data_IF_130309924717
#
_entry.id   IF_130309924717
#
_cell.length_a   1.000
_cell.length_b   1.000
_cell.length_c   1.000
_cell.angle_alpha   90.00
_cell.angle_beta   90.00
_cell.angle_gamma   90.00
#
_symmetry.space_group_name_H-M   'P 1'
#
loop_
_entity.id
_entity.type
_entity.pdbx_description
1 polymer ?
#
# COMPACT_ATOMS: atom_id res chain seq x y z
N UNK A 1 -32.16 -71.24 19.32
CA UNK A 1 -31.62 -71.09 20.11
C UNK A 1 -30.83 -69.55 20.62
N UNK A 2 -31.43 -69.61 21.75
CA UNK A 2 -30.83 -69.54 23.14
C UNK A 2 -30.08 -68.96 24.05
N UNK A 3 -29.94 -67.49 24.30
CA UNK A 3 -30.20 -67.31 25.36
C UNK A 3 -28.98 -67.90 26.47
N UNK A 4 -28.97 -66.52 27.05
CA UNK A 4 -28.32 -67.09 28.74
C UNK A 4 -27.92 -65.49 29.40
N UNK A 5 -28.74 -64.50 29.96
CA UNK A 5 -29.22 -64.49 30.91
C UNK A 5 -28.51 -64.67 32.29
N UNK A 6 -27.85 -63.88 33.29
CA UNK A 6 -28.50 -63.50 34.68
C UNK A 6 -27.44 -62.08 35.47
N UNK A 7 -27.69 -61.80 35.67
CA UNK A 7 -28.47 -60.94 36.79
C UNK A 7 -27.73 -60.32 38.46
N UNK A 8 -27.75 -59.41 38.71
CA UNK A 8 -27.82 -59.15 40.34
C UNK A 8 -28.22 -57.79 40.58
N UNK A 9 -29.08 -56.61 40.73
CA UNK A 9 -29.66 -56.64 42.00
C UNK A 9 -28.56 -55.36 42.66
N UNK A 10 -29.81 -54.28 43.64
CA UNK A 10 -31.10 -54.02 44.24
C UNK A 10 -31.31 -52.58 44.80
N UNK A 11 -32.67 -52.04 44.73
CA UNK A 11 -32.80 -51.23 45.92
C UNK A 11 -32.58 -49.64 46.20
N UNK A 12 -33.37 -48.98 46.52
CA UNK A 12 -34.33 -49.15 47.18
C UNK A 12 -35.39 -47.65 47.10
N UNK A 13 -36.63 -47.59 47.76
CA UNK A 13 -37.43 -46.32 47.68
C UNK A 13 -37.88 -45.02 47.48
N UNK A 14 -38.50 -44.08 47.01
CA UNK A 14 -40.06 -43.55 46.96
C UNK A 14 -39.43 -42.93 48.52
N UNK A 15 -40.59 -41.82 48.52
CA UNK A 15 -41.78 -40.71 49.09
C UNK A 15 -42.09 -39.72 48.63
N UNK A 16 -43.01 -39.24 47.90
CA UNK A 16 -44.51 -38.52 48.00
C UNK A 16 -44.32 -37.08 48.75
N UNK A 17 -44.69 -36.25 48.10
CA UNK A 17 -46.53 -35.80 48.06
C UNK A 17 -46.76 -34.97 47.53
N UNK A 18 -48.13 -35.48 47.04
CA UNK A 18 -49.44 -34.18 46.54
C UNK A 18 -49.09 -32.53 47.12
N UNK A 19 -50.19 -31.55 45.81
CA UNK A 19 -51.36 -31.10 46.65
C UNK A 19 -51.72 -30.58 45.12
N UNK A 20 -53.27 -30.99 45.12
CA UNK A 20 -54.26 -30.38 44.17
C UNK A 20 -54.52 -28.70 44.28
N UNK A 21 -55.39 -28.43 43.76
CA UNK A 21 -56.41 -28.80 42.18
C UNK A 21 -57.00 -27.21 42.30
N UNK A 22 -57.63 -26.71 41.07
CA UNK A 22 -58.37 -26.22 40.36
C UNK A 22 -58.96 -24.98 41.42
N UNK A 23 -59.38 -23.52 40.68
CA UNK A 23 -60.17 -22.99 40.79
C UNK A 23 -60.47 -21.80 39.62
N UNK A 24 -61.27 -21.25 38.86
CA UNK A 24 -61.22 -20.38 37.69
C UNK A 24 -62.25 -19.57 38.16
N UNK A 25 -62.68 -18.24 37.25
CA UNK A 25 -63.82 -17.72 37.17
C UNK A 25 -62.71 -16.31 38.12
N UNK A 26 -63.04 -14.87 37.63
CA UNK A 26 -63.93 -14.22 36.37
C UNK A 26 -63.58 -13.28 36.39
N UNK A 27 -63.77 -12.42 34.48
CA UNK A 27 -63.78 -11.76 33.73
C UNK A 27 -64.22 -9.89 34.85
N UNK A 28 -63.57 -8.98 34.29
CA UNK A 28 -63.50 -7.67 34.30
C UNK A 28 -62.76 -6.81 33.70
N UNK A 29 -63.37 -6.25 32.73
CA UNK A 29 -63.47 -5.07 31.63
C UNK A 29 -62.93 -3.95 32.57
N UNK A 30 -61.97 -3.30 32.34
CA UNK A 30 -61.79 -1.87 32.38
C UNK A 30 -60.82 -1.36 31.44
N UNK A 31 -61.19 -0.20 30.51
CA UNK A 31 -60.45 0.30 29.60
C UNK A 31 -59.30 1.44 29.59
N UNK A 32 -58.51 1.34 29.79
CA UNK A 32 -57.67 2.39 29.86
C UNK A 32 -56.67 2.76 28.52
N UNK A 33 -56.71 3.95 27.97
CA UNK A 33 -55.98 4.55 26.79
C UNK A 33 -54.84 4.20 26.99
N UNK A 34 -53.50 3.72 26.85
CA UNK A 34 -52.11 4.02 25.94
C UNK A 34 -51.57 3.48 25.58
N UNK A 35 -51.10 4.16 24.30
CA UNK A 35 -50.33 4.23 23.33
C UNK A 35 -48.75 3.27 23.19
N UNK A 36 -49.01 1.86 22.66
CA UNK A 36 -47.58 1.28 22.83
C UNK A 36 -47.12 1.40 21.29
N UNK A 37 -46.04 2.82 21.55
CA UNK A 37 -45.22 2.78 20.80
C UNK A 37 -43.99 2.24 20.94
N UNK A 38 -43.71 0.66 20.78
CA UNK A 38 -42.78 0.11 21.11
C UNK A 38 -41.94 0.33 19.19
N UNK A 39 -40.69 1.40 19.35
CA UNK A 39 -39.70 1.29 19.34
C UNK A 39 -38.93 -0.36 18.17
N UNK A 40 -39.00 -0.04 17.30
CA UNK A 40 -38.74 -0.25 15.93
C UNK A 40 -37.03 0.29 16.43
N UNK A 41 -36.24 0.01 16.63
CA UNK A 41 -34.89 0.50 16.68
C UNK A 41 -34.88 -0.11 14.88
N UNK A 42 -34.54 1.31 14.15
CA UNK A 42 -34.17 1.27 12.68
C UNK A 42 -32.41 1.04 12.82
N UNK A 43 -31.98 -0.17 13.01
CA UNK A 43 -31.02 -0.51 12.20
C UNK A 43 -30.41 0.50 11.24
N UNK A 44 -29.96 1.77 11.22
CA UNK A 44 -29.61 2.68 10.03
C UNK A 44 -28.00 1.81 9.72
N UNK A 45 -29.17 0.79 8.62
CA UNK A 45 -28.16 0.70 7.59
C UNK A 45 -27.16 1.88 7.01
N UNK A 46 -26.28 2.20 7.63
CA UNK A 46 -25.41 3.28 6.82
C UNK A 46 -25.38 3.39 5.83
N UNK A 47 -26.13 4.49 4.95
CA UNK A 47 -26.17 4.07 3.18
C UNK A 47 -25.35 5.16 3.23
N UNK A 48 -24.13 4.14 2.59
CA UNK A 48 -23.00 4.72 1.40
C UNK A 48 -23.51 5.57 0.97
N UNK A 49 -23.05 7.09 1.12
CA UNK A 49 -23.64 8.02 0.52
C UNK A 49 -22.67 7.82 -1.27
N UNK A 50 -23.36 8.47 -2.29
CA UNK A 50 -22.57 7.92 -3.72
C UNK A 50 -21.22 9.19 -3.39
N UNK A 51 -21.01 9.84 -2.32
CA UNK A 51 -19.91 9.77 -2.64
C UNK A 51 -18.60 9.02 -1.99
N UNK A 52 -18.72 8.07 -1.21
CA UNK A 52 -18.28 7.17 -0.57
C UNK A 52 -17.89 6.24 -1.77
N UNK A 53 -19.10 5.90 -2.34
CA UNK A 53 -19.10 4.75 -3.19
C UNK A 53 -18.58 5.19 -4.18
N UNK A 54 -18.08 6.18 -4.75
CA UNK A 54 -17.40 7.15 -5.77
C UNK A 54 -15.79 7.11 -5.70
N UNK A 55 -15.75 7.51 -4.08
CA UNK A 55 -14.16 7.49 -3.89
C UNK A 55 -13.74 6.21 -3.23
N UNK A 56 -14.46 4.71 -3.46
CA UNK A 56 -14.28 3.95 -2.87
C UNK A 56 -13.94 2.67 -4.42
N UNK A 57 -14.84 3.57 -5.16
CA UNK A 57 -14.42 3.15 -6.71
C UNK A 57 -13.16 3.39 -7.35
N UNK A 58 -13.05 5.00 -6.88
CA UNK A 58 -11.95 5.63 -7.89
C UNK A 58 -10.75 5.08 -7.11
N UNK A 59 -10.64 4.46 -5.91
CA UNK A 59 -9.18 3.94 -5.59
C UNK A 59 -9.05 2.78 -5.28
N UNK A 60 -10.35 1.65 -6.04
CA UNK A 60 -10.12 0.69 -6.31
C UNK A 60 -9.70 0.49 -7.67
N UNK A 61 -9.85 0.85 -8.19
CA UNK A 61 -9.59 0.99 -9.88
C UNK A 61 -8.30 1.98 -10.11
N UNK A 62 -7.72 2.75 -9.39
CA UNK A 62 -7.12 3.45 -9.55
C UNK A 62 -7.36 4.87 -10.83
N UNK A 63 -8.62 4.94 -10.49
CA UNK A 63 -9.25 5.85 -11.76
C UNK A 63 -8.46 7.22 -11.63
N UNK A 64 -7.86 7.59 -12.76
CA UNK A 64 -6.92 9.07 -13.28
C UNK A 64 -7.54 9.92 -12.92
N UNK A 65 -7.01 10.63 -11.72
CA UNK A 65 -7.77 12.04 -10.71
C UNK A 65 -8.45 12.69 -12.27
N UNK A 66 -8.04 13.08 -13.27
CA UNK A 66 -8.71 13.71 -14.56
C UNK A 66 -10.27 13.63 -14.75
N UNK A 67 -10.17 11.68 -15.04
CA UNK A 67 -11.61 10.86 -15.01
C UNK A 67 -12.16 11.36 -14.09
N UNK A 68 -11.58 10.85 -12.73
CA UNK A 68 -12.79 11.24 -12.09
C UNK A 68 -13.53 12.67 -11.10
N UNK A 69 -12.54 14.09 -11.87
CA UNK A 69 -13.07 15.27 -11.92
C UNK A 69 -13.80 15.21 -12.92
N UNK A 70 -13.82 14.78 -14.27
CA UNK A 70 -14.52 14.92 -15.59
C UNK A 70 -15.86 14.29 -14.95
N UNK A 71 -15.97 13.04 -14.89
CA UNK A 71 -17.39 12.13 -13.68
C UNK A 71 -18.42 13.48 -13.28
N UNK A 72 -17.04 13.77 -12.26
CA UNK A 72 -17.94 14.45 -10.98
C UNK A 72 -18.57 15.66 -11.43
N UNK A 73 -18.44 16.25 -12.47
CA UNK A 73 -18.55 17.53 -13.19
C UNK A 73 -20.01 17.33 -14.23
N UNK A 74 -19.82 16.21 -14.49
CA UNK A 74 -20.83 15.06 -15.44
C UNK A 74 -22.43 14.71 -14.39
N UNK A 75 -21.84 14.63 -13.18
CA UNK A 75 -22.60 14.12 -12.07
C UNK A 75 -23.54 15.05 -11.31
N UNK A 76 -22.82 16.06 -11.62
CA UNK A 76 -23.05 17.88 -11.09
C UNK A 76 -24.10 18.05 -11.84
N UNK A 77 -23.94 18.48 -13.34
CA UNK A 77 -24.85 18.60 -14.48
C UNK A 77 -26.47 17.98 -14.31
N UNK A 78 -25.97 16.85 -13.67
CA UNK A 78 -27.54 15.60 -13.88
C UNK A 78 -27.82 15.64 -12.52
N UNK A 79 -27.49 16.80 -11.73
CA UNK A 79 -28.35 16.74 -10.51
C UNK A 79 -27.67 16.64 -8.99
N UNK A 80 -26.34 15.92 -8.99
CA UNK A 80 -25.46 15.46 -7.93
C UNK A 80 -24.72 17.03 -7.60
N UNK A 81 -25.33 17.60 -7.11
CA UNK A 81 -24.36 19.18 -6.46
C UNK A 81 -24.07 19.28 -5.56
N UNK A 82 -24.29 18.21 -4.91
CA UNK A 82 -23.55 17.88 -3.69
C UNK A 82 -22.05 16.99 -3.56
N UNK A 83 -21.94 16.74 -4.83
CA UNK A 83 -20.31 15.93 -4.62
C UNK A 83 -19.79 17.00 -4.98
N UNK A 84 -18.60 16.86 -4.76
CA UNK A 84 -17.19 17.71 -5.26
C UNK A 84 -16.88 18.17 -6.39
N UNK A 85 -16.15 18.93 -6.91
CA UNK A 85 -15.64 18.81 -8.60
C UNK A 85 -14.58 18.40 -8.34
N UNK A 86 -13.76 17.87 -7.64
CA UNK A 86 -12.58 17.74 -7.83
C UNK A 86 -12.39 15.94 -6.94
N UNK A 87 -11.36 15.19 -8.09
CA UNK A 87 -11.10 14.08 -7.24
C UNK A 87 -10.30 14.23 -5.91
N UNK A 88 -9.35 14.93 -5.49
CA UNK A 88 -9.38 15.08 -4.33
C UNK A 88 -9.88 15.63 -2.82
N UNK A 89 -11.19 16.45 -3.10
CA UNK A 89 -12.20 16.48 -2.15
C UNK A 89 -12.68 15.23 -2.23
N UNK A 90 -12.73 14.65 -3.17
CA UNK A 90 -13.72 13.28 -2.86
C UNK A 90 -12.89 12.19 -2.28
N UNK A 91 -11.90 12.27 -2.72
CA UNK A 91 -11.33 11.25 -2.12
C UNK A 91 -10.49 11.96 -0.40
N UNK A 92 -10.78 12.84 0.05
CA UNK A 92 -10.27 13.95 1.40
C UNK A 92 -9.12 13.53 1.02
N UNK A 93 -8.01 13.90 0.22
CA UNK A 93 -6.61 13.33 0.43
C UNK A 93 -5.96 14.36 1.48
N UNK A 94 -5.36 14.24 2.24
CA UNK A 94 -4.50 14.93 3.61
C UNK A 94 -3.83 16.32 2.54
N UNK A 95 -3.60 17.59 3.34
CA UNK A 95 -3.53 18.61 2.70
C UNK A 95 -1.82 18.67 3.67
N UNK A 96 -1.72 17.91 4.65
CA UNK A 96 -0.44 18.23 5.31
C UNK A 96 0.17 16.65 5.53
N UNK A 97 1.42 16.07 5.31
CA UNK A 97 1.66 14.79 6.04
C UNK A 97 2.94 15.40 6.59
N UNK A 98 2.77 14.15 7.80
CA UNK A 98 4.26 14.55 8.82
C UNK A 98 5.32 14.16 8.19
N UNK A 99 6.50 14.74 8.57
CA UNK A 99 7.87 14.64 7.32
C UNK A 99 8.62 14.77 8.34
N UNK A 100 9.72 14.06 8.54
CA UNK A 100 10.87 14.37 9.31
C UNK A 100 11.94 15.30 8.42
N UNK A 101 13.32 15.39 8.80
CA UNK A 101 14.58 16.11 8.45
C UNK A 101 15.53 15.14 8.29
N UNK A 102 15.49 14.71 7.05
CA UNK A 102 16.67 13.78 6.65
C UNK A 102 17.68 14.13 6.04
N UNK A 103 19.32 14.02 5.66
CA UNK A 103 19.65 14.40 4.48
C UNK A 103 19.52 15.87 3.95
N UNK A 104 18.73 17.14 4.83
CA UNK A 104 18.93 18.11 4.59
C UNK A 104 17.29 18.71 4.08
N UNK A 105 16.74 17.31 4.06
CA UNK A 105 15.61 17.87 3.20
C UNK A 105 14.35 17.32 4.27
N UNK A 106 12.98 17.68 3.67
CA UNK A 106 12.09 17.17 3.95
C UNK A 106 11.69 15.94 3.66
N UNK A 107 11.56 14.67 4.12
CA UNK A 107 11.56 13.14 4.55
C UNK A 107 10.38 12.29 4.42
N UNK A 108 9.94 11.56 4.06
CA UNK A 108 8.73 10.85 4.13
C UNK A 108 9.37 9.22 3.47
N UNK A 109 8.90 8.34 4.18
CA UNK A 109 9.35 6.88 3.47
C UNK A 109 8.02 6.01 3.87
N UNK A 110 7.41 5.36 2.31
CA UNK A 110 6.96 4.40 2.46
C UNK A 110 7.55 2.91 2.30
N UNK A 111 7.25 1.94 3.38
CA UNK A 111 8.16 1.09 3.67
C UNK A 111 7.63 0.19 2.44
N UNK A 112 8.80 -0.80 2.01
CA UNK A 112 8.45 -1.04 0.44
C UNK A 112 7.79 -2.69 0.62
N UNK A 113 8.17 -3.10 1.70
CA UNK A 113 7.21 -4.35 2.04
C UNK A 113 5.51 -3.87 1.52
N UNK A 114 5.48 -3.47 2.66
CA UNK A 114 3.93 -2.82 2.48
C UNK A 114 3.61 -2.20 1.18
N UNK A 115 4.19 -1.23 0.56
CA UNK A 115 3.64 -1.03 -0.47
C UNK A 115 3.73 -2.03 -1.94
N UNK A 116 4.66 -2.60 -1.92
CA UNK A 116 4.61 -3.86 -2.71
C UNK A 116 3.35 -5.00 -2.64
N UNK A 117 3.58 -4.97 -1.22
CA UNK A 117 2.40 -5.72 -1.35
C UNK A 117 0.80 -5.18 -1.55
N UNK A 118 0.49 -4.05 -1.24
CA UNK A 118 -0.74 -3.43 -1.83
C UNK A 118 -0.93 -3.31 -3.60
N UNK A 119 0.07 -3.24 -3.85
CA UNK A 119 0.11 -3.52 -5.37
C UNK A 119 0.13 -4.59 -6.26
N UNK A 120 0.78 -5.82 -5.49
CA UNK A 120 1.26 -7.19 -5.77
C UNK A 120 -0.83 -7.47 -5.56
N UNK A 121 -1.54 -7.31 -4.51
CA UNK A 121 -2.59 -7.32 -4.34
C UNK A 121 -3.61 -7.36 -5.21
N UNK A 122 -3.44 -6.34 -6.45
CA UNK A 122 -4.13 -5.88 -7.45
C UNK A 122 -3.67 -6.76 -8.43
N UNK A 123 -3.19 -7.42 -8.70
CA UNK A 123 -2.59 -7.87 -10.13
C UNK A 123 -3.45 -9.38 -9.99
N UNK A 124 -3.98 -9.86 -11.16
CA UNK A 124 -4.82 -11.26 -11.37
C UNK A 124 -4.18 -12.55 -10.63
N UNK A 125 -4.56 -13.34 -10.05
CA UNK A 125 -4.11 -14.79 -8.97
C UNK A 125 -3.09 -14.93 -10.14
N UNK A 126 -3.54 -15.48 -11.45
CA UNK A 126 -2.67 -16.40 -12.70
C UNK A 126 -1.43 -15.09 -12.98
N UNK A 127 -1.36 -13.77 -12.90
CA UNK A 127 -0.16 -13.63 -13.23
C UNK A 127 0.58 -13.75 -12.07
N UNK A 128 0.73 -13.28 -10.93
CA UNK A 128 1.41 -14.02 -9.76
C UNK A 128 1.92 -15.25 -9.71
N UNK A 129 0.94 -16.89 -9.88
CA UNK A 129 1.22 -17.87 -10.30
C UNK A 129 2.18 -18.65 -11.26
N UNK A 130 2.17 -18.05 -11.97
CA UNK A 130 3.37 -18.21 -12.90
C UNK A 130 4.75 -17.25 -12.75
N UNK A 131 4.68 -16.89 -11.51
CA UNK A 131 6.06 -15.82 -11.43
C UNK A 131 6.63 -16.56 -9.65
N UNK A 132 7.69 -17.13 -9.99
CA UNK A 132 8.64 -17.82 -8.57
C UNK A 132 9.46 -16.50 -8.41
N UNK A 133 9.73 -15.85 -9.11
CA UNK A 133 10.83 -14.58 -9.00
C UNK A 133 9.43 -13.06 -9.20
N UNK A 134 9.33 -12.26 -8.74
CA UNK A 134 9.17 -10.64 -8.62
C UNK A 134 10.34 -9.83 -9.52
N UNK A 135 10.62 -9.44 -10.27
CA UNK A 135 11.54 -8.52 -11.10
C UNK A 135 10.87 -6.89 -10.35
N UNK A 136 12.32 -6.43 -9.55
CA UNK A 136 11.72 -4.68 -9.64
C UNK A 136 12.97 -4.20 -9.71
N UNK A 137 12.76 -2.65 -10.85
CA UNK A 137 13.63 -1.82 -11.12
C UNK A 137 13.29 -0.40 -10.07
N UNK A 138 14.64 -0.08 -9.33
CA UNK A 138 14.44 1.27 -8.34
C UNK A 138 14.97 2.49 -9.63
N UNK A 139 14.59 3.73 -9.54
CA UNK A 139 14.81 5.00 -9.76
C UNK A 139 15.20 6.11 -8.82
N UNK A 140 16.55 6.90 -8.72
CA UNK A 140 16.59 7.77 -8.00
C UNK A 140 17.36 9.02 -8.35
N UNK A 141 16.45 9.63 -8.62
CA UNK A 141 16.80 11.03 -9.45
C UNK A 141 16.33 12.20 -8.28
N UNK A 142 17.26 13.51 -8.93
CA UNK A 142 16.65 14.84 -8.68
C UNK A 142 15.24 15.15 -9.71
N UNK A 143 13.91 15.78 -9.53
CA UNK A 143 13.11 16.30 -9.93
C UNK A 143 12.54 17.89 -9.77
N UNK A 144 13.21 19.04 -10.53
CA UNK A 144 12.95 20.42 -10.11
C UNK A 144 10.98 20.23 -9.54
N UNK A 145 10.97 20.48 -8.71
CA UNK A 145 8.93 20.31 -8.60
C UNK A 145 8.29 21.95 -9.29
N UNK A 146 8.98 22.78 -9.22
CA UNK A 146 8.46 23.97 -9.65
C UNK A 146 9.70 25.08 -10.57
N UNK A 147 8.97 25.65 -11.93
CA UNK A 147 9.79 26.46 -12.63
C UNK A 147 10.44 27.80 -11.63
N UNK A 148 9.60 28.20 -11.52
CA UNK A 148 9.62 29.19 -10.34
C UNK A 148 10.60 29.21 -8.82
N UNK A 149 11.11 28.05 -8.41
CA UNK A 149 11.67 28.03 -7.46
C UNK A 149 12.30 26.70 -7.55
N UNK A 150 13.70 26.61 -6.35
CA UNK A 150 14.69 26.08 -6.48
C UNK A 150 14.23 24.65 -5.96
N UNK A 151 12.79 24.45 -5.53
CA UNK A 151 12.45 23.39 -4.89
C UNK A 151 12.73 22.17 -5.33
N UNK A 152 13.74 20.95 -5.49
CA UNK A 152 13.28 19.73 -5.91
C UNK A 152 12.78 19.19 -5.00
N UNK A 153 12.68 17.56 -5.36
CA UNK A 153 12.34 16.72 -4.89
C UNK A 153 13.02 15.52 -5.12
N UNK A 154 13.40 14.58 -4.53
CA UNK A 154 14.42 13.46 -4.97
C UNK A 154 13.65 11.84 -4.11
N UNK A 155 12.75 11.25 -5.00
CA UNK A 155 12.19 10.01 -4.75
C UNK A 155 13.34 8.67 -4.86
N UNK A 156 12.87 7.60 -4.04
CA UNK A 156 13.46 6.70 -4.84
C UNK A 156 11.78 6.11 -5.20
N UNK A 157 12.05 5.92 -6.68
CA UNK A 157 10.75 4.98 -7.01
C UNK A 157 10.98 3.12 -7.32
N UNK A 158 9.69 2.61 -7.00
CA UNK A 158 10.04 1.18 -7.01
C UNK A 158 8.93 0.95 -8.96
N UNK A 159 9.35 0.23 -9.50
CA UNK A 159 8.61 -0.22 -10.97
C UNK A 159 8.71 -2.08 -10.44
N UNK A 160 7.26 -2.68 -10.80
CA UNK A 160 7.09 -3.95 -10.74
C UNK A 160 6.89 -4.04 -12.07
N UNK A 161 8.04 -5.27 -12.25
CA UNK A 161 8.07 -5.56 -13.95
C UNK A 161 6.79 -7.25 -14.27
N UNK A 162 5.62 -6.80 -13.46
CA UNK A 162 4.72 -7.70 -14.01
C UNK A 162 3.23 -7.05 -15.23
N UNK A 163 2.54 -8.05 -15.65
CA UNK A 163 1.65 -7.21 -16.65
C UNK A 163 0.66 -6.44 -15.81
N UNK A 164 0.09 -5.65 -16.21
CA UNK A 164 0.74 -4.48 -16.52
C UNK A 164 2.00 -4.24 -15.75
N UNK A 165 3.14 -2.99 -16.05
CA UNK A 165 4.23 -2.46 -15.13
C UNK A 165 3.47 -1.18 -14.82
N UNK A 166 3.58 -1.27 -12.65
CA UNK A 166 3.40 -0.45 -12.23
C UNK A 166 4.34 -0.10 -11.38
N UNK A 167 4.77 1.63 -11.50
CA UNK A 167 5.63 2.22 -10.59
C UNK A 167 4.94 3.30 -9.40
N UNK A 168 5.76 3.25 -8.32
CA UNK A 168 5.33 3.73 -7.23
C UNK A 168 6.18 4.26 -6.27
N UNK A 169 6.27 5.44 -5.54
CA UNK A 169 7.43 5.82 -4.58
C UNK A 169 7.31 4.64 -3.41
N UNK A 170 8.87 4.94 -3.00
CA UNK A 170 9.10 3.97 -1.06
C UNK A 170 9.59 5.71 -0.82
N UNK A 171 10.26 6.18 -1.09
CA UNK A 171 10.92 7.62 -0.38
C UNK A 171 10.71 8.63 -0.90
N UNK A 172 10.68 9.60 -0.20
CA UNK A 172 9.77 10.83 -1.04
C UNK A 172 11.12 12.02 -0.14
N UNK A 173 11.68 12.75 -0.59
CA UNK A 173 12.40 14.12 -0.49
C UNK A 173 12.61 15.07 -0.78
N UNK A 174 12.25 16.31 -0.19
CA UNK A 174 11.76 17.71 -0.67
C UNK A 174 12.66 18.60 -0.11
N UNK A 175 13.27 19.73 -0.58
CA UNK A 175 13.87 20.88 -0.31
C UNK A 175 14.32 21.70 -1.15
N UNK A 176 15.32 22.32 -1.12
CA UNK A 176 15.68 23.74 -2.11
C UNK A 176 17.27 23.56 -3.03
N UNK A 177 17.81 22.19 -2.30
CA UNK A 177 19.13 21.39 -2.59
C UNK A 177 18.65 19.92 -3.04
N UNK A 178 19.60 19.42 -3.79
CA UNK A 178 19.79 17.96 -3.60
C UNK A 178 20.16 17.21 -2.26
N UNK A 179 20.19 16.06 -1.63
CA UNK A 179 20.51 15.80 -0.57
C UNK A 179 22.07 15.58 -0.38
N UNK A 180 21.98 16.20 1.12
CA UNK A 180 23.61 16.20 1.58
C UNK A 180 24.32 15.31 1.78
N UNK A 181 23.85 13.67 1.57
CA UNK A 181 23.79 12.30 1.95
C UNK A 181 23.44 11.05 1.35
N UNK A 182 23.81 10.02 1.32
CA UNK A 182 22.59 9.10 1.06
C UNK A 182 21.70 8.43 2.46
N UNK A 183 21.69 9.42 3.73
CA UNK A 183 21.06 8.81 4.74
C UNK A 183 19.86 8.41 4.21
N UNK A 184 19.05 9.35 3.56
CA UNK A 184 17.97 9.36 3.16
C UNK A 184 17.73 8.18 2.11
N UNK A 185 18.65 7.23 2.13
CA UNK A 185 18.05 5.61 1.31
C UNK A 185 18.20 4.35 2.43
N UNK A 186 18.86 4.96 3.30
CA UNK A 186 18.72 3.94 4.88
C UNK A 186 17.79 3.01 4.87
N UNK A 187 16.43 3.78 4.53
CA UNK A 187 14.95 2.80 5.18
C UNK A 187 14.99 1.94 3.88
N UNK A 188 14.59 2.67 2.61
CA UNK A 188 14.70 2.12 1.72
C UNK A 188 15.73 0.66 1.41
N UNK A 189 17.10 0.80 1.86
CA UNK A 189 18.01 -0.17 1.67
C UNK A 189 17.49 -1.28 2.68
N UNK A 190 17.34 -1.20 3.87
CA UNK A 190 16.83 -1.88 5.00
C UNK A 190 15.94 -2.91 4.71
N UNK A 191 14.99 -2.24 4.24
CA UNK A 191 13.76 -3.04 3.75
C UNK A 191 13.91 -3.64 2.19
N UNK A 192 14.76 -3.49 1.29
CA UNK A 192 14.79 -4.04 0.31
C UNK A 192 15.67 -5.26 0.91
N UNK A 193 16.82 -5.26 1.81
CA UNK A 193 17.50 -6.57 2.44
C UNK A 193 16.59 -7.29 3.10
N UNK A 194 15.84 -6.85 3.93
CA UNK A 194 14.28 -7.97 4.53
C UNK A 194 13.95 -8.61 3.17
N UNK A 195 13.23 -7.86 1.95
CA UNK A 195 12.48 -8.69 0.83
C UNK A 195 13.10 -9.65 0.23
N UNK A 196 14.89 -9.03 -0.15
CA UNK A 196 15.91 -9.77 -1.19
C UNK A 196 16.09 -11.20 -0.45
N UNK A 197 16.22 -11.01 1.03
CA UNK A 197 16.54 -12.20 1.96
C UNK A 197 15.53 -13.27 2.32
N UNK A 198 13.98 -12.54 2.60
CA UNK A 198 13.02 -13.45 2.92
C UNK A 198 11.81 -13.55 2.04
N UNK A 199 11.98 -12.93 0.39
CA UNK A 199 10.94 -12.78 -0.56
C UNK A 199 9.72 -12.10 0.08
N UNK A 200 8.36 -12.23 -0.93
CA UNK A 200 7.01 -11.68 0.09
C UNK A 200 6.26 -12.89 -0.01
N UNK A 201 4.81 -12.63 0.70
CA UNK A 201 3.95 -13.89 0.44
C UNK A 201 2.69 -12.80 -0.35
N UNK A 202 2.41 -13.46 -1.17
CA UNK A 202 1.18 -12.62 -1.43
C UNK A 202 0.27 -13.76 -2.59
N UNK A 203 -1.20 -13.90 -2.20
CA UNK A 203 -1.74 -14.75 -2.75
C UNK A 203 -1.65 -16.34 -2.74
N UNK A 204 -1.01 -16.30 -1.35
CA UNK A 204 -0.77 -18.17 -0.88
C UNK A 204 0.62 -18.52 -1.46
N UNK A 205 0.88 -17.21 -2.12
CA UNK A 205 2.01 -18.07 -3.04
C UNK A 205 3.18 -17.24 -2.43
N UNK A 206 4.90 -17.88 -2.24
CA UNK A 206 5.69 -17.22 -1.86
C UNK A 206 6.86 -16.93 -2.96
N UNK A 207 7.03 -15.30 -3.66
CA UNK A 207 7.93 -14.77 -4.44
C UNK A 207 8.83 -14.35 -3.69
N UNK A 208 10.04 -14.96 -4.36
CA UNK A 208 11.40 -14.57 -4.16
C UNK A 208 11.85 -12.99 -5.31
N UNK A 209 12.39 -11.56 -4.45
CA UNK A 209 12.71 -10.41 -5.24
C UNK A 209 14.30 -10.53 -5.93
N UNK A 210 13.31 -10.43 -6.87
CA UNK A 210 15.06 -9.97 -8.17
C UNK A 210 15.12 -8.28 -7.99
N UNK A 211 16.12 -7.56 -8.33
CA UNK A 211 16.70 -6.46 -8.48
C UNK A 211 17.68 -6.47 -9.99
N UNK A 212 16.50 -5.77 -10.98
CA UNK A 212 17.32 -6.00 -12.45
C UNK A 212 18.35 -5.24 -12.58
N UNK A 213 17.80 -3.40 -11.66
CA UNK A 213 18.45 -2.42 -12.07
C UNK A 213 18.20 -1.35 -10.97
N UNK A 214 19.36 -0.41 -10.80
CA UNK A 214 18.91 1.10 -9.81
C UNK A 214 19.24 2.26 -11.27
N UNK A 215 18.33 2.94 -11.81
CA UNK A 215 18.07 3.70 -12.86
C UNK A 215 18.63 5.48 -12.37
N UNK A 216 19.19 5.77 -12.96
CA UNK A 216 19.82 7.35 -12.23
C UNK A 216 20.37 7.51 -13.66
N UNK A 217 20.54 9.32 -13.72
CA UNK A 217 20.93 10.23 -14.39
C UNK A 217 22.38 10.19 -13.94
N UNK A 218 23.35 11.18 -14.90
CA UNK A 218 24.73 11.29 -14.16
C UNK A 218 25.22 11.38 -13.47
N UNK A 219 24.90 12.51 -13.19
CA UNK A 219 24.99 12.93 -11.71
C UNK A 219 24.44 12.43 -10.49
N UNK A 220 23.18 11.81 -10.41
CA UNK A 220 22.50 11.31 -9.27
C UNK A 220 23.27 9.83 -9.25
N UNK A 221 23.24 9.03 -10.15
CA UNK A 221 24.70 8.30 -10.63
C UNK A 221 25.95 8.43 -9.85
N UNK A 222 26.30 8.90 -10.00
CA UNK A 222 27.74 9.51 -9.36
C UNK A 222 27.78 9.78 -8.01
N UNK A 223 26.76 10.58 -7.57
CA UNK A 223 25.90 11.12 -5.90
C UNK A 223 26.00 9.59 -5.39
N UNK A 224 24.94 8.43 -5.90
CA UNK A 224 24.56 7.44 -5.03
C UNK A 224 25.39 6.49 -4.95
N UNK A 225 26.62 6.36 -5.90
CA UNK A 225 27.66 5.66 -5.61
C UNK A 225 28.77 6.18 -5.40
N UNK A 226 28.68 7.57 -4.69
CA UNK A 226 30.00 7.92 -4.38
C UNK A 226 30.68 8.22 -5.04
N UNK A 227 30.90 8.16 -6.41
CA UNK A 227 31.62 8.13 -7.83
C UNK A 227 31.65 9.72 -7.83
N UNK A 228 33.09 10.07 -8.68
CA UNK A 228 33.30 11.29 -9.74
C UNK A 228 32.63 10.85 -10.40
N UNK A 229 32.18 12.38 -11.34
CA UNK A 229 31.20 12.16 -12.35
C UNK A 229 31.70 11.68 -13.48
N UNK A 230 31.59 11.52 -14.80
CA UNK A 230 32.44 10.49 -15.81
C UNK A 230 33.28 11.99 -16.57
N UNK A 231 33.02 13.42 -16.08
CA UNK A 231 33.53 14.71 -16.51
C UNK A 231 34.72 15.21 -15.73
N UNK A 232 34.97 13.80 -14.52
CA UNK A 232 36.55 13.90 -14.05
C UNK A 232 37.33 12.74 -14.16
N UNK A 233 38.64 12.92 -13.55
CA UNK A 233 39.47 12.46 -14.26
C UNK A 233 39.61 10.86 -13.54
N UNK A 234 38.61 10.88 -12.75
CA UNK A 234 38.06 8.94 -12.52
C UNK A 234 36.76 8.93 -12.46
N UNK A 235 36.32 9.70 -13.32
CA UNK A 235 34.71 9.57 -13.41
C UNK A 235 34.72 7.82 -14.31
N UNK A 236 35.28 7.37 -14.17
CA UNK A 236 35.04 5.72 -15.79
C UNK A 236 34.19 5.12 -14.56
N UNK A 237 32.83 4.61 -15.03
CA UNK A 237 31.94 3.63 -14.09
C UNK A 237 32.78 2.26 -14.20
N UNK A 238 34.17 1.67 -15.22
CA UNK A 238 34.24 0.76 -15.36
C UNK A 238 35.46 0.43 -15.27
N UNK A 239 36.53 1.49 -14.63
CA UNK A 239 37.69 1.09 -14.64
C UNK A 239 38.53 2.21 -13.99
N UNK A 240 39.80 1.82 -12.96
CA UNK A 240 39.81 2.90 -11.94
C UNK A 240 40.71 3.93 -12.58
N UNK A 241 41.61 3.60 -14.09
CA UNK A 241 42.29 4.48 -14.12
C UNK A 241 42.27 5.58 -14.73
N UNK A 242 43.28 6.76 -14.59
CA UNK A 242 43.17 8.15 -14.22
C UNK A 242 43.32 8.70 -15.83
N UNK A 243 41.83 9.56 -16.39
CA UNK A 243 41.51 9.71 -17.95
C UNK A 243 42.66 11.13 -18.10
N UNK A 244 42.81 11.25 -18.72
CA UNK A 244 43.60 12.66 -20.04
C UNK A 244 42.60 13.68 -20.93
N UNK A 245 42.79 14.36 -20.38
CA UNK A 245 42.26 15.97 -21.02
C UNK A 245 42.59 15.89 -22.51
N UNK A 246 41.65 15.68 -23.64
CA UNK A 246 41.48 15.87 -24.76
C UNK A 246 40.20 16.64 -25.19
N UNK A 247 40.65 17.82 -24.96
CA UNK A 247 38.71 18.53 -25.05
C UNK A 247 37.60 18.54 -24.17
N UNK A 248 37.85 16.88 -23.46
CA UNK A 248 36.67 16.22 -22.56
C UNK A 248 37.74 15.47 -22.16
N UNK A 249 37.26 14.70 -21.11
CA UNK A 249 38.42 13.81 -19.75
C UNK A 249 38.29 12.43 -21.36
N UNK A 250 38.89 11.57 -20.96
CA UNK A 250 39.17 10.42 -21.85
C UNK A 250 39.83 9.52 -21.31
N UNK A 251 39.04 8.01 -21.84
CA UNK A 251 39.54 7.19 -20.45
C UNK A 251 40.44 6.07 -21.82
N UNK A 252 41.57 6.32 -22.13
CA UNK A 252 42.42 5.21 -22.98
C UNK A 252 43.00 4.02 -23.31
N UNK A 253 43.19 3.36 -22.08
CA UNK A 253 43.49 2.38 -21.53
C UNK A 253 42.67 1.21 -21.91
N UNK A 254 42.41 0.10 -22.58
CA UNK A 254 41.62 -0.70 -22.91
C UNK A 254 42.02 -1.99 -21.95
N UNK A 255 43.12 -2.30 -21.54
CA UNK A 255 43.31 -3.51 -20.78
C UNK A 255 42.71 -3.37 -19.28
N UNK A 256 42.45 -2.51 -18.74
CA UNK A 256 41.74 -2.27 -17.14
C UNK A 256 40.49 -2.18 -17.27
N UNK A 257 39.93 -2.72 -17.95
CA UNK A 257 38.23 -2.92 -17.67
C UNK A 257 37.80 -4.36 -16.69
N UNK A 258 37.44 -3.42 -15.69
CA UNK A 258 36.95 -4.17 -14.41
C UNK A 258 35.88 -5.07 -14.86
N UNK A 259 36.15 -6.69 -14.83
CA UNK A 259 34.97 -7.48 -15.71
C UNK A 259 34.35 -7.77 -15.19
N UNK A 260 32.70 -7.34 -15.14
CA UNK A 260 31.64 -7.53 -14.84
C UNK A 260 31.52 -8.86 -14.66
#
# INVERSE_FOLDING_TARGET
MMEDHLSTGTSYAREESDWDDNFVEDMDLDENDTTDQEDLTDMEEDKSSLATDLATWASKFHVKNNAVDHLLKVLQQHGHTDLPSTARTLLKTPRHVATIQKSGMEYFHYPLHQKLLEHLEKYPVEELQDHDTIDLSFNVDGLPLFKSSGKVMWPVLCAIHLNPIVDFPTTLTCGNNRPNDLHFLEDFVADLEVLLSNGIQCKGKKHSINVLCIVCDAPAKAFVRGTKLYSGYYGCDKCDQKGEWFNRVTFQDTENIMGL
#
